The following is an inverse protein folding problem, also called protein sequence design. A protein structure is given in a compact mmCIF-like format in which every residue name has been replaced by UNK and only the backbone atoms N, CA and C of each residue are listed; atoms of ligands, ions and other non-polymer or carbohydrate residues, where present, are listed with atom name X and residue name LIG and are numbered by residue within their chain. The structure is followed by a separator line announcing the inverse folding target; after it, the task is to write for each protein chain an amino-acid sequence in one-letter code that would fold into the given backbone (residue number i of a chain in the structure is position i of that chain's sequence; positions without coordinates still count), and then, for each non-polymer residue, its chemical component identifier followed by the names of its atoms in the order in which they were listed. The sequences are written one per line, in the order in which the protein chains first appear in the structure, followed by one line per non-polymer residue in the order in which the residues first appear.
data_IF_889640719199
#
_entry.id   IF_889640719199
#
_cell.length_a   1.000
_cell.length_b   1.000
_cell.length_c   1.000
_cell.angle_alpha   90.00
_cell.angle_beta   90.00
_cell.angle_gamma   90.00
#
_symmetry.space_group_name_H-M   'P 1'
#
loop_
_entity.id
_entity.type
_entity.pdbx_description
1 polymer ?
#
# COMPACT_ATOMS: atom_id res chain seq x y z
N UNK A 1 13.45 -92.69 -47.71
CA UNK A 1 12.78 -91.21 -48.10
C UNK A 1 11.14 -90.89 -47.07
N UNK A 2 11.42 -89.59 -46.97
CA UNK A 2 10.72 -88.73 -46.42
C UNK A 2 9.84 -88.59 -45.50
N UNK A 3 8.88 -88.67 -44.47
CA UNK A 3 9.14 -86.72 -43.90
C UNK A 3 8.14 -86.99 -42.71
N UNK A 4 8.44 -85.59 -42.03
CA UNK A 4 7.60 -85.15 -41.23
C UNK A 4 7.12 -85.45 -40.21
N UNK A 5 6.82 -85.24 -38.67
CA UNK A 5 7.24 -83.90 -37.73
C UNK A 5 6.65 -83.75 -36.70
N UNK A 6 7.88 -83.30 -35.61
CA UNK A 6 8.05 -82.46 -34.30
C UNK A 6 7.07 -83.18 -33.33
N UNK A 7 7.01 -83.87 -32.26
CA UNK A 7 7.73 -83.83 -31.35
C UNK A 7 6.50 -83.35 -29.92
N UNK A 8 6.63 -84.12 -28.92
CA UNK A 8 5.67 -83.91 -27.84
C UNK A 8 6.78 -83.37 -26.62
N UNK A 9 5.85 -82.61 -25.33
CA UNK A 9 5.64 -82.36 -25.07
C UNK A 9 6.24 -83.38 -23.31
N UNK A 10 7.57 -82.36 -22.28
CA UNK A 10 7.26 -82.68 -21.13
C UNK A 10 7.74 -81.15 -20.48
N UNK A 11 6.97 -80.89 -19.52
CA UNK A 11 7.14 -80.90 -17.85
C UNK A 11 8.34 -80.39 -16.84
N UNK A 12 7.88 -79.35 -16.24
CA UNK A 12 8.38 -79.79 -14.64
C UNK A 12 9.04 -78.27 -14.01
N UNK A 13 8.24 -78.22 -12.77
CA UNK A 13 8.56 -76.85 -12.53
C UNK A 13 9.87 -76.06 -11.70
N UNK A 14 9.58 -75.15 -11.71
CA UNK A 14 10.34 -74.32 -10.53
C UNK A 14 9.89 -72.57 -10.47
N UNK A 15 9.45 -72.75 -9.06
CA UNK A 15 9.85 -71.17 -8.45
C UNK A 15 9.99 -70.24 -8.34
N UNK A 16 9.12 -69.33 -7.85
CA UNK A 16 8.61 -67.79 -7.51
C UNK A 16 9.35 -67.06 -7.19
N UNK A 17 9.85 -65.80 -8.08
CA UNK A 17 10.63 -64.41 -7.96
C UNK A 17 9.41 -63.29 -8.15
N UNK A 18 8.34 -63.10 -7.13
CA UNK A 18 7.74 -61.87 -7.25
C UNK A 18 8.41 -60.34 -6.87
N UNK A 19 9.88 -59.79 -7.64
CA UNK A 19 9.60 -58.77 -7.80
C UNK A 19 8.71 -57.60 -7.61
N UNK A 20 8.41 -57.37 -6.45
CA UNK A 20 7.76 -56.26 -6.24
C UNK A 20 8.02 -55.03 -6.60
N UNK A 21 7.41 -54.85 -8.06
CA UNK A 21 8.00 -53.31 -8.17
C UNK A 21 6.70 -51.99 -7.30
N UNK A 22 7.93 -52.28 -6.14
CA UNK A 22 7.10 -50.26 -5.53
C UNK A 22 6.86 -49.58 -6.46
N UNK A 23 6.11 -48.68 -6.40
CA UNK A 23 5.97 -47.37 -7.25
C UNK A 23 6.67 -46.48 -6.35
N UNK A 24 8.06 -46.37 -6.88
CA UNK A 24 8.83 -45.35 -5.95
C UNK A 24 8.12 -44.24 -5.79
N UNK A 25 7.81 -43.35 -4.94
CA UNK A 25 7.12 -42.18 -4.61
C UNK A 25 8.02 -41.16 -5.53
N UNK A 26 7.79 -41.07 -7.11
CA UNK A 26 8.09 -40.45 -7.53
C UNK A 26 8.22 -38.91 -6.53
N UNK A 27 9.71 -38.63 -6.48
CA UNK A 27 9.52 -37.24 -5.40
C UNK A 27 9.25 -36.35 -6.53
N UNK A 28 8.40 -35.80 -5.88
CA UNK A 28 7.71 -34.12 -6.49
C UNK A 28 8.94 -33.35 -6.31
N UNK A 29 9.26 -33.03 -8.18
CA UNK A 29 10.22 -31.97 -8.42
C UNK A 29 10.28 -30.85 -7.32
N UNK A 30 11.33 -30.81 -6.82
CA UNK A 30 11.44 -29.39 -5.90
C UNK A 30 11.02 -28.34 -6.85
N UNK A 31 10.51 -27.54 -7.13
CA UNK A 31 10.59 -26.19 -7.96
C UNK A 31 11.76 -25.26 -7.25
N UNK A 32 12.47 -25.46 -9.06
CA UNK A 32 13.71 -24.32 -8.70
C UNK A 32 13.71 -23.23 -8.51
N UNK A 33 14.71 -22.61 -7.43
CA UNK A 33 14.09 -21.81 -6.59
C UNK A 33 14.18 -20.19 -7.09
N UNK A 34 15.39 -20.48 -8.29
CA UNK A 34 15.76 -19.59 -9.38
C UNK A 34 14.42 -19.07 -10.20
N UNK A 35 13.90 -20.29 -10.70
CA UNK A 35 12.66 -20.12 -11.69
C UNK A 35 11.47 -19.59 -11.06
N UNK A 36 11.48 -19.85 -9.25
CA UNK A 36 10.12 -19.43 -8.30
C UNK A 36 10.41 -17.92 -7.98
N UNK A 37 11.46 -17.60 -8.09
CA UNK A 37 12.53 -16.36 -7.40
C UNK A 37 11.71 -15.10 -9.52
N UNK A 38 12.46 -15.77 -10.40
CA UNK A 38 12.13 -15.17 -11.49
C UNK A 38 10.49 -15.15 -11.78
N UNK A 39 9.55 -15.98 -11.28
CA UNK A 39 8.43 -15.93 -11.79
C UNK A 39 7.36 -14.98 -10.59
N UNK A 40 7.88 -14.69 -9.26
CA UNK A 40 7.69 -14.59 -8.54
C UNK A 40 7.70 -12.51 -8.68
N UNK A 41 9.23 -12.35 -9.00
CA UNK A 41 9.83 -10.74 -9.20
C UNK A 41 8.62 -10.83 -10.60
N UNK A 42 8.43 -11.19 -11.66
CA UNK A 42 8.13 -11.36 -12.88
C UNK A 42 6.46 -10.69 -12.36
N UNK A 43 5.91 -11.38 -11.10
CA UNK A 43 4.31 -11.07 -11.23
C UNK A 43 4.21 -10.29 -10.21
N UNK A 44 5.46 -9.68 -9.58
CA UNK A 44 5.08 -8.40 -8.38
C UNK A 44 5.37 -6.81 -9.89
N UNK A 45 5.90 -7.21 -10.56
CA UNK A 45 7.14 -6.12 -11.22
C UNK A 45 5.52 -5.74 -11.67
N UNK A 46 4.92 -6.98 -12.96
CA UNK A 46 3.45 -6.83 -13.74
C UNK A 46 2.73 -6.24 -12.89
N UNK A 47 2.19 -6.35 -11.78
CA UNK A 47 0.96 -6.23 -11.28
C UNK A 47 1.30 -4.60 -10.30
N UNK A 48 2.66 -4.25 -9.99
CA UNK A 48 2.86 -3.09 -9.32
C UNK A 48 2.92 -1.80 -10.79
N UNK A 49 3.26 -2.20 -12.31
CA UNK A 49 3.06 -1.64 -13.16
C UNK A 49 1.15 -1.12 -13.65
N UNK A 50 0.50 -2.35 -13.45
CA UNK A 50 -0.73 -2.42 -13.51
C UNK A 50 -1.47 -1.59 -12.95
N UNK A 51 -0.88 -1.02 -11.32
CA UNK A 51 -1.38 -0.55 -9.99
C UNK A 51 -1.37 0.68 -10.34
N UNK A 52 -0.33 1.46 -11.17
CA UNK A 52 0.15 2.81 -11.45
C UNK A 52 -0.57 2.74 -12.57
N UNK A 53 -1.28 2.44 -13.57
CA UNK A 53 -2.13 2.62 -14.51
C UNK A 53 -3.62 2.87 -13.89
N UNK A 54 -4.15 2.12 -12.72
CA UNK A 54 -5.13 1.87 -11.82
C UNK A 54 -5.23 3.16 -11.45
N UNK A 55 -3.83 3.15 -10.47
CA UNK A 55 -4.14 4.45 -9.85
C UNK A 55 -3.91 5.84 -10.38
N UNK A 56 -3.61 5.95 -11.80
CA UNK A 56 -3.88 7.39 -11.88
C UNK A 56 -5.04 7.32 -13.14
N UNK A 57 -5.65 6.37 -13.19
CA UNK A 57 -6.97 6.45 -13.09
C UNK A 57 -7.88 7.60 -12.82
N UNK A 58 -9.13 8.26 -13.61
CA UNK A 58 -9.78 9.15 -12.94
C UNK A 58 -11.68 8.46 -12.63
N UNK A 59 -11.51 7.39 -12.42
CA UNK A 59 -12.72 6.71 -12.45
C UNK A 59 -13.08 6.62 -10.54
N UNK A 60 -14.03 6.57 -10.46
CA UNK A 60 -14.75 6.84 -9.10
C UNK A 60 -14.42 6.09 -8.29
N UNK A 61 -14.27 6.43 -6.74
CA UNK A 61 -13.13 5.30 -5.99
C UNK A 61 -13.33 6.25 -4.65
N UNK A 62 -13.42 5.23 -3.56
CA UNK A 62 -13.56 5.34 -2.47
C UNK A 62 -12.06 4.55 -1.39
N UNK A 63 -11.52 4.78 -0.75
CA UNK A 63 -10.34 4.18 -0.09
C UNK A 63 -10.29 4.84 1.54
N UNK A 64 -9.81 3.97 1.94
CA UNK A 64 -9.17 4.24 3.49
C UNK A 64 -7.78 4.27 3.95
N UNK A 65 -7.28 4.52 4.62
CA UNK A 65 -5.55 4.44 5.03
C UNK A 65 -5.65 4.48 6.55
N UNK A 66 -5.51 3.57 7.23
CA UNK A 66 -4.96 3.81 8.87
C UNK A 66 -3.46 3.73 8.57
N UNK A 67 -2.63 4.61 9.14
CA UNK A 67 -1.69 4.64 9.65
C UNK A 67 -1.41 4.47 10.95
N UNK A 68 0.07 4.11 11.48
CA UNK A 68 0.13 4.14 12.52
C UNK A 68 1.27 3.61 13.39
N UNK A 69 2.12 4.57 13.84
CA UNK A 69 3.45 4.56 13.31
C UNK A 69 4.12 4.76 15.06
N UNK A 70 5.07 4.10 15.79
CA UNK A 70 5.34 4.48 17.05
C UNK A 70 6.46 4.15 17.14
N UNK A 71 7.37 4.85 17.75
CA UNK A 71 8.88 4.75 17.95
C UNK A 71 9.04 5.20 19.26
N UNK A 72 9.79 3.99 20.29
CA UNK A 72 9.54 4.19 21.80
C UNK A 72 8.03 4.58 22.63
N UNK A 73 8.11 5.47 23.22
CA UNK A 73 6.83 6.04 23.80
C UNK A 73 5.79 6.49 23.14
N UNK A 74 6.43 7.50 21.90
CA UNK A 74 6.04 8.35 20.99
C UNK A 74 4.79 7.86 19.79
N UNK A 75 3.58 8.16 19.21
CA UNK A 75 2.87 7.44 18.46
C UNK A 75 2.21 8.06 17.49
N UNK A 76 2.06 7.92 16.26
CA UNK A 76 1.25 8.81 15.34
C UNK A 76 0.19 7.71 15.13
N UNK A 77 -1.24 7.86 14.98
CA UNK A 77 -1.98 7.26 14.90
C UNK A 77 -3.24 8.18 13.82
N UNK A 78 -3.81 7.92 12.66
CA UNK A 78 -4.03 8.76 11.82
C UNK A 78 -5.06 8.07 11.02
N UNK A 79 -6.16 7.95 10.46
CA UNK A 79 -7.29 7.94 9.48
C UNK A 79 -7.09 8.71 8.40
N UNK A 80 -7.16 8.62 7.02
CA UNK A 80 -6.89 8.87 6.44
C UNK A 80 -7.97 8.42 5.00
N UNK A 81 -9.05 9.27 4.61
CA UNK A 81 -10.50 8.58 3.92
C UNK A 81 -10.08 9.72 2.22
N UNK A 82 -10.13 9.06 1.40
CA UNK A 82 -10.02 9.44 -0.08
C UNK A 82 -11.33 9.40 -1.09
N UNK A 83 -12.27 10.29 -1.43
CA UNK A 83 -13.25 10.18 -2.11
C UNK A 83 -12.96 10.77 -3.28
N UNK A 84 -13.34 9.80 -5.07
CA UNK A 84 -13.01 10.82 -5.84
C UNK A 84 -14.30 10.16 -6.62
N UNK A 85 -15.34 11.56 -7.03
CA UNK A 85 -16.37 11.01 -7.96
C UNK A 85 -16.57 12.10 -9.07
N UNK A 86 -17.30 11.08 -10.13
CA UNK A 86 -17.33 12.65 -11.42
C UNK A 86 -15.98 12.19 -12.41
N UNK A 87 -16.29 13.20 -13.49
CA UNK A 87 -15.48 13.34 -14.54
C UNK A 87 -15.97 14.84 -15.45
N UNK A 88 -15.29 15.97 -14.95
CA UNK A 88 -13.81 15.72 -14.00
C UNK A 88 -14.04 15.69 -12.81
N UNK A 89 -13.17 14.77 -12.24
CA UNK A 89 -13.59 14.55 -10.86
C UNK A 89 -13.52 15.54 -9.81
N UNK A 90 -14.42 15.61 -9.02
CA UNK A 90 -14.69 15.77 -7.28
C UNK A 90 -13.81 15.07 -6.36
N UNK A 91 -13.05 15.40 -5.46
CA UNK A 91 -12.18 15.14 -4.70
C UNK A 91 -12.15 15.45 -3.18
N UNK A 92 -12.41 14.55 -2.56
CA UNK A 92 -12.22 14.37 -0.54
C UNK A 92 -11.64 14.04 -0.35
N UNK A 93 -10.48 14.49 0.48
CA UNK A 93 -9.14 13.58 0.94
C UNK A 93 -9.35 14.26 3.14
N UNK A 94 -10.03 13.35 3.51
CA UNK A 94 -10.26 13.61 5.32
C UNK A 94 -8.34 12.70 5.72
N UNK A 95 -8.29 13.86 6.44
CA UNK A 95 -6.83 13.53 7.97
C UNK A 95 -7.00 13.66 9.29
N UNK A 96 -7.87 12.61 10.13
CA UNK A 96 -8.11 12.49 10.68
C UNK A 96 -7.38 12.01 11.96
N UNK A 97 -6.71 12.14 13.16
CA UNK A 97 -6.18 11.66 14.01
C UNK A 97 -7.22 11.33 14.93
N UNK A 98 -6.57 9.56 15.31
CA UNK A 98 -7.54 8.64 16.08
C UNK A 98 -7.21 8.60 17.53
N UNK A 99 -6.29 9.79 17.57
CA UNK A 99 -5.86 10.18 18.96
C UNK A 99 -6.42 11.40 20.15
N UNK A 100 -6.61 12.65 18.99
CA UNK A 100 -7.54 13.42 19.04
C UNK A 100 -8.27 13.95 18.04
N UNK A 101 -9.71 14.09 18.71
CA UNK A 101 -10.75 14.06 17.47
C UNK A 101 -10.70 15.94 17.57
N UNK A 102 -9.56 16.69 18.18
CA UNK A 102 -9.64 17.99 17.30
C UNK A 102 -8.69 18.08 16.32
N UNK A 103 -7.89 17.78 16.33
CA UNK A 103 -6.78 17.25 15.08
C UNK A 103 -7.14 16.43 13.95
N UNK A 104 -7.80 17.12 12.71
CA UNK A 104 -8.49 16.73 11.50
C UNK A 104 -8.25 17.80 11.17
N UNK A 105 -7.74 18.00 9.47
CA UNK A 105 -8.08 18.36 8.39
C UNK A 105 -8.55 17.63 7.07
N UNK A 106 -9.51 18.28 6.63
CA UNK A 106 -10.16 17.76 5.21
C UNK A 106 -10.10 18.72 4.15
N UNK A 107 -9.97 18.13 3.37
CA UNK A 107 -9.47 18.92 1.35
C UNK A 107 -10.29 18.76 0.25
N UNK A 108 -11.23 19.28 0.58
CA UNK A 108 -12.26 19.44 -0.44
C UNK A 108 -11.98 20.62 -2.38
N UNK A 109 -12.03 19.16 -3.45
CA UNK A 109 -11.53 19.89 -4.74
C UNK A 109 -12.78 19.77 -5.04
N UNK A 110 -13.84 20.48 -5.33
CA UNK A 110 -14.83 20.50 -6.38
C UNK A 110 -14.71 20.29 -8.16
N UNK A 111 -15.21 18.99 -8.66
CA UNK A 111 -14.61 19.51 -10.13
C UNK A 111 -14.78 20.51 -10.85
N UNK A 112 -13.59 21.04 -11.82
CA UNK A 112 -13.51 22.11 -12.55
C UNK A 112 -13.28 23.26 -11.63
N UNK A 113 -13.56 23.57 -10.18
CA UNK A 113 -12.86 24.75 -9.44
C UNK A 113 -11.15 25.09 -9.54
N UNK A 114 -11.06 26.28 -9.59
CA UNK A 114 -9.46 26.60 -9.96
C UNK A 114 -9.23 27.36 -8.55
N UNK A 115 -10.15 26.28 -7.48
CA UNK A 115 -9.59 26.00 -5.96
C UNK A 115 -10.00 25.04 -4.79
N UNK A 116 -8.94 25.66 -4.22
CA UNK A 116 -9.38 24.26 -2.71
C UNK A 116 -9.70 24.44 -1.64
N UNK A 117 -10.73 23.94 -0.76
CA UNK A 117 -10.50 23.87 0.39
C UNK A 117 -10.49 22.97 1.22
N UNK A 118 -9.72 23.76 2.12
CA UNK A 118 -9.56 23.22 4.12
C UNK A 118 -10.70 23.26 4.83
N UNK A 119 -11.29 22.05 5.63
CA UNK A 119 -11.66 22.45 6.67
C UNK A 119 -10.94 22.20 7.59
N UNK A 120 -11.15 22.90 8.92
CA UNK A 120 -9.90 23.00 9.89
C UNK A 120 -10.61 22.35 11.12
N UNK A 121 -9.85 21.52 11.79
CA UNK A 121 -10.28 20.87 13.31
C UNK A 121 -9.86 21.88 14.20
N UNK A 122 -10.94 21.52 15.42
CA UNK A 122 -10.50 22.81 16.61
C UNK A 122 -9.10 23.49 16.71
N UNK A 123 -7.80 22.29 16.75
CA UNK A 123 -6.64 22.85 17.03
C UNK A 123 -5.68 23.57 15.94
N UNK A 124 -6.88 23.79 14.93
CA UNK A 124 -5.83 24.69 13.65
C UNK A 124 -6.57 25.85 13.95
N UNK A 125 -7.74 26.27 15.14
CA UNK A 125 -8.36 27.24 14.98
C UNK A 125 -7.63 28.52 14.86
N UNK A 126 -6.55 28.99 15.04
CA UNK A 126 -5.53 29.97 15.11
C UNK A 126 -4.97 30.14 13.68
N UNK A 127 -4.97 29.16 12.65
CA UNK A 127 -4.65 29.37 11.17
C UNK A 127 -5.63 30.17 10.64
N UNK A 128 -6.69 30.17 10.74
CA UNK A 128 -7.82 31.56 10.20
C UNK A 128 -8.76 32.03 11.46
N UNK A 129 -9.40 32.86 10.83
CA UNK A 129 -10.83 33.45 11.45
C UNK A 129 -11.80 32.70 11.48
N UNK A 130 -12.51 31.36 9.97
CA UNK A 130 -13.03 30.70 10.15
C UNK A 130 -12.50 29.05 9.54
N UNK A 131 -13.74 28.10 9.71
CA UNK A 131 -13.52 26.94 9.81
C UNK A 131 -12.94 26.31 8.20
N UNK A 132 -13.36 26.76 7.56
CA UNK A 132 -13.03 26.67 6.28
C UNK A 132 -12.40 27.75 5.51
N UNK A 133 -10.96 27.37 4.71
CA UNK A 133 -10.51 28.02 3.85
C UNK A 133 -9.99 27.83 2.54
N UNK A 134 -9.87 28.37 1.46
CA UNK A 134 -9.84 28.40 0.15
C UNK A 134 -8.67 29.07 0.07
N UNK A 135 -7.90 28.00 -1.02
CA UNK A 135 -6.88 28.60 -1.88
C UNK A 135 -6.76 28.27 -3.43
N UNK A 136 -5.92 28.74 -3.87
CA UNK A 136 -5.96 28.42 -5.65
C UNK A 136 -5.25 26.55 -5.60
N UNK A 137 -6.14 25.89 -6.40
CA UNK A 137 -5.61 24.35 -6.56
C UNK A 137 -4.63 24.10 -7.60
N UNK A 138 -3.37 23.98 -6.85
CA UNK A 138 -1.76 23.84 -7.73
C UNK A 138 -1.92 22.45 -8.84
N UNK A 139 -2.95 22.00 -8.03
CA UNK A 139 -2.90 19.99 -8.35
C UNK A 139 -3.14 20.16 -9.77
N UNK A 140 -3.40 20.70 -10.70
CA UNK A 140 -3.85 20.98 -12.19
C UNK A 140 -2.90 19.81 -13.22
N UNK A 141 -3.36 19.10 -13.68
CA UNK A 141 -2.99 18.28 -14.53
C UNK A 141 -1.44 17.46 -13.56
N UNK A 142 -1.69 17.36 -12.46
CA UNK A 142 -0.83 16.06 -12.20
C UNK A 142 -1.35 15.00 -11.96
N UNK A 143 -0.95 13.98 -11.23
CA UNK A 143 -1.29 12.51 -11.42
C UNK A 143 -2.08 12.30 -9.99
N UNK A 144 -2.62 11.30 -9.96
CA UNK A 144 -3.48 11.20 -8.34
C UNK A 144 -2.28 10.49 -7.59
N UNK A 145 -0.93 10.31 -7.65
CA UNK A 145 -0.15 10.41 -6.46
C UNK A 145 0.29 11.39 -5.78
N UNK A 146 -0.23 12.84 -6.63
CA UNK A 146 0.25 14.05 -6.04
C UNK A 146 -1.14 14.85 -4.52
N UNK A 147 -1.59 13.78 -5.00
CA UNK A 147 -3.33 14.03 -3.81
C UNK A 147 -2.94 13.12 -2.82
N UNK A 148 -3.30 14.15 -1.69
CA UNK A 148 -3.00 13.00 -0.53
C UNK A 148 -4.21 12.18 -0.60
N UNK A 149 -4.69 12.11 -0.84
CA UNK A 149 -5.41 10.72 -0.94
C UNK A 149 -5.33 9.04 -1.28
N UNK A 150 -4.12 9.75 -2.19
CA UNK A 150 -3.59 8.35 -3.30
C UNK A 150 -2.03 8.42 -2.40
N UNK A 151 -1.53 9.66 -2.13
CA UNK A 151 0.17 9.85 -2.03
C UNK A 151 1.13 8.84 -0.81
N UNK A 152 0.31 8.38 0.22
CA UNK A 152 0.94 7.43 1.30
C UNK A 152 0.55 5.90 -0.14
N UNK A 153 -0.66 5.48 -0.64
CA UNK A 153 -0.77 4.74 -1.24
C UNK A 153 0.77 4.10 -2.57
N UNK A 154 0.79 5.43 -3.04
CA UNK A 154 1.79 5.40 -4.32
C UNK A 154 3.39 5.28 -3.79
N UNK A 155 3.50 6.03 -2.23
CA UNK A 155 4.68 5.83 -2.21
C UNK A 155 4.60 3.95 -1.52
N UNK A 156 4.02 3.61 -0.46
CA UNK A 156 3.58 2.06 -0.08
C UNK A 156 4.14 1.19 -1.23
N UNK A 157 3.61 1.45 -2.61
CA UNK A 157 3.60 0.44 -3.63
C UNK A 157 5.31 0.94 -4.18
N UNK A 158 5.96 2.48 -4.20
CA UNK A 158 7.11 3.02 -4.67
C UNK A 158 7.90 1.78 -3.72
N UNK A 159 7.91 2.23 -2.37
CA UNK A 159 8.69 0.93 -1.75
C UNK A 159 8.64 -0.58 -1.87
N UNK A 160 7.69 -1.38 -2.18
CA UNK A 160 7.80 -2.13 -2.51
C UNK A 160 8.23 -2.94 -3.84
N UNK A 161 8.38 -1.48 -4.96
CA UNK A 161 8.68 -1.71 -6.48
C UNK A 161 9.89 -1.70 -5.92
N UNK A 162 10.62 -0.75 -4.96
CA UNK A 162 12.17 -0.45 -5.30
C UNK A 162 12.80 -1.41 -4.66
N UNK A 163 12.43 -1.80 -3.02
CA UNK A 163 12.51 -3.19 -2.74
C UNK A 163 13.00 -4.36 -3.42
N UNK A 164 12.49 -4.74 -4.29
CA UNK A 164 12.22 -5.80 -5.04
C UNK A 164 13.05 -5.72 -6.34
N UNK A 165 12.66 -4.26 -7.33
CA UNK A 165 14.41 -4.27 -8.20
C UNK A 165 15.40 -3.91 -7.79
N UNK A 166 16.24 -3.58 -6.21
CA UNK A 166 17.07 -3.40 -6.20
C UNK A 166 17.56 -5.26 -5.43
N UNK A 167 16.95 -6.12 -5.34
CA UNK A 167 16.81 -7.03 -5.00
C UNK A 167 16.66 -7.12 -3.33
N UNK A 168 16.53 -6.26 -2.39
CA UNK A 168 16.39 -6.13 -1.38
C UNK A 168 15.28 -6.56 -0.65
N UNK A 169 14.34 -6.99 -0.93
CA UNK A 169 13.14 -7.95 -0.95
C UNK A 169 13.50 -9.05 -0.49
N UNK A 170 12.91 -9.57 0.75
CA UNK A 170 13.27 -10.84 1.43
C UNK A 170 11.36 -11.76 1.00
N UNK A 171 11.61 -13.23 1.03
CA UNK A 171 10.23 -13.82 1.63
C UNK A 171 8.97 -13.04 0.38
N UNK A 172 9.72 -13.42 -0.98
CA UNK A 172 8.55 -12.90 -1.91
C UNK A 172 7.77 -13.93 -2.04
N UNK A 173 6.88 -13.57 -2.21
CA UNK A 173 5.40 -14.54 -2.38
C UNK A 173 4.32 -14.38 -3.07
N UNK A 174 3.77 -14.89 -4.08
CA UNK A 174 2.49 -14.71 -5.31
C UNK A 174 1.82 -15.78 -4.74
N UNK A 175 0.64 -15.72 -4.29
CA UNK A 175 -0.45 -16.69 -4.40
C UNK A 175 -1.68 -15.99 -5.09
N UNK A 176 -2.37 -17.21 -5.91
CA UNK A 176 -3.87 -16.98 -6.45
C UNK A 176 -4.88 -17.65 -5.27
N UNK A 177 -5.69 -17.17 -5.15
CA UNK A 177 -6.81 -17.79 -4.04
C UNK A 177 -8.17 -17.97 -4.58
N UNK A 178 -8.56 -18.94 -3.77
CA UNK A 178 -9.76 -19.68 -4.37
C UNK A 178 -11.04 -18.60 -5.04
N UNK A 179 -10.93 -17.81 -5.01
CA UNK A 179 -12.17 -16.92 -5.42
C UNK A 179 -11.41 -15.80 -6.47
N UNK A 180 -10.54 -16.32 -6.87
CA UNK A 180 -9.62 -15.92 -7.76
C UNK A 180 -8.77 -14.53 -8.04
N UNK A 181 -8.73 -14.23 -6.58
CA UNK A 181 -8.00 -13.16 -6.50
C UNK A 181 -6.61 -13.26 -6.10
N UNK A 182 -5.82 -12.35 -5.95
CA UNK A 182 -4.60 -12.40 -5.97
C UNK A 182 -3.66 -11.92 -4.96
N UNK A 183 -2.37 -12.51 -4.13
CA UNK A 183 -1.93 -12.08 -2.83
C UNK A 183 -0.38 -12.23 -3.18
N UNK A 184 0.00 -10.82 -3.03
CA UNK A 184 1.90 -11.06 -3.11
C UNK A 184 2.02 -10.21 -1.85
N UNK A 185 3.52 -10.91 -1.60
CA UNK A 185 3.70 -10.87 0.02
C UNK A 185 5.32 -10.48 -0.30
N UNK A 186 5.77 -9.57 0.52
CA UNK A 186 7.45 -9.71 0.63
C UNK A 186 7.67 -8.92 1.74
N UNK A 187 8.81 -9.02 2.49
CA UNK A 187 10.10 -8.28 3.29
C UNK A 187 10.21 -7.09 2.38
N UNK A 188 10.19 -5.98 3.24
CA UNK A 188 11.39 -4.69 2.86
C UNK A 188 11.82 -4.12 4.09
N UNK A 189 13.05 -3.76 3.62
CA UNK A 189 13.49 -3.15 4.42
C UNK A 189 12.71 -1.42 5.21
N UNK A 190 13.40 -1.60 6.26
CA UNK A 190 12.39 -0.37 6.83
C UNK A 190 13.26 1.24 6.61
N UNK A 191 14.87 1.09 5.75
CA UNK A 191 15.03 1.90 4.74
C UNK A 191 14.32 2.60 3.93
N UNK A 192 13.85 1.13 2.97
CA UNK A 192 13.21 1.80 1.47
C UNK A 192 11.83 2.36 1.70
N UNK A 193 11.14 1.61 3.24
CA UNK A 193 9.92 2.76 3.71
C UNK A 193 10.21 4.07 3.93
N UNK A 194 11.38 4.20 4.88
CA UNK A 194 11.85 5.91 5.07
C UNK A 194 12.61 6.70 3.55
N UNK A 195 13.00 5.79 2.63
CA UNK A 195 13.55 6.82 1.95
C UNK A 195 12.79 7.22 0.66
N UNK A 196 11.06 6.22 0.56
CA UNK A 196 10.11 6.50 0.18
C UNK A 196 8.77 7.46 0.84
N UNK A 197 9.56 7.68 2.01
CA UNK A 197 8.93 8.89 2.86
C UNK A 197 7.44 8.30 2.91
N UNK A 198 7.29 6.81 3.32
CA UNK A 198 5.57 6.23 3.59
C UNK A 198 4.66 7.29 4.67
N UNK A 199 5.91 7.25 5.96
CA UNK A 199 5.53 8.10 6.55
C UNK A 199 6.74 9.10 7.07
N UNK A 200 6.17 10.36 7.03
CA UNK A 200 7.11 11.60 7.28
C UNK A 200 7.15 11.07 8.84
N UNK A 201 8.89 11.33 9.28
CA UNK A 201 9.30 11.14 11.04
C UNK A 201 9.76 13.00 11.03
N UNK A 202 9.35 13.33 12.28
CA UNK A 202 10.70 14.52 12.45
C UNK A 202 11.92 14.01 13.03
N UNK A 203 12.79 14.87 13.07
CA UNK A 203 14.36 14.44 13.03
C UNK A 203 15.04 13.93 14.12
N UNK A 204 14.13 14.28 15.50
CA UNK A 204 14.59 13.63 16.41
C UNK A 204 14.30 12.41 16.47
N UNK A 205 13.18 11.21 15.69
CA UNK A 205 12.89 10.58 15.37
C UNK A 205 13.42 9.69 14.35
N UNK A 206 13.75 9.92 13.51
CA UNK A 206 15.21 9.90 12.71
C UNK A 206 16.32 9.15 13.37
N UNK A 207 16.72 10.35 14.26
CA UNK A 207 17.94 10.10 14.65
C UNK A 207 17.71 8.47 15.75
N UNK A 208 16.65 8.52 16.29
CA UNK A 208 16.26 7.18 17.04
C UNK A 208 16.64 5.63 16.03
N UNK A 209 16.40 5.51 15.26
CA UNK A 209 16.88 4.51 14.10
C UNK A 209 17.84 4.14 13.46
N UNK A 210 18.45 3.36 14.25
CA UNK A 210 19.95 2.86 13.89
C UNK A 210 20.04 2.13 12.23
N UNK A 211 21.44 2.30 12.34
CA UNK A 211 21.31 1.71 11.07
C UNK A 211 20.95 -0.18 10.71
N UNK A 212 21.32 -0.67 11.88
CA UNK A 212 20.59 -2.04 12.49
C UNK A 212 18.83 -2.22 12.37
N UNK A 213 18.47 -1.17 12.58
CA UNK A 213 16.92 -0.79 12.43
C UNK A 213 16.72 -0.81 11.13
N UNK A 214 17.13 0.38 10.32
CA UNK A 214 17.16 0.54 9.38
C UNK A 214 17.00 -0.99 8.13
N UNK A 215 17.57 -1.93 8.55
CA UNK A 215 18.15 -3.13 7.92
C UNK A 215 16.23 -4.12 8.14
N UNK A 216 16.21 -3.97 9.16
CA UNK A 216 14.99 -4.55 9.73
C UNK A 216 13.83 -4.53 8.78
N UNK A 217 12.96 -5.71 8.74
CA UNK A 217 12.34 -5.85 7.44
C UNK A 217 10.88 -5.79 8.26
N UNK A 218 10.09 -4.72 7.34
CA UNK A 218 8.61 -4.54 7.17
C UNK A 218 7.75 -5.65 6.43
N UNK A 219 6.67 -6.26 6.63
CA UNK A 219 5.88 -7.37 5.76
C UNK A 219 5.14 -6.22 5.04
N UNK A 220 5.11 -6.21 3.86
CA UNK A 220 4.68 -5.99 3.01
C UNK A 220 3.79 -7.30 2.08
N UNK A 221 2.37 -6.23 2.20
CA UNK A 221 1.16 -8.03 1.87
C UNK A 221 -0.10 -6.82 1.03
N UNK A 222 -0.12 -7.30 -0.42
CA UNK A 222 -0.73 -6.49 -1.51
C UNK A 222 -1.55 -7.49 -2.05
N UNK A 223 -3.23 -7.27 -1.98
CA UNK A 223 -4.00 -7.75 -2.04
C UNK A 223 -4.93 -7.30 -3.35
N UNK A 224 -4.89 -8.24 -4.44
CA UNK A 224 -5.78 -7.83 -5.62
C UNK A 224 -7.06 -8.42 -5.79
N UNK A 225 -8.12 -8.01 -6.80
CA UNK A 225 -9.56 -9.00 -6.59
C UNK A 225 -9.29 -9.25 -8.12
N UNK A 226 -10.24 -10.62 -7.91
CA UNK A 226 -10.45 -10.99 -9.33
C UNK A 226 -10.33 -10.37 -10.52
N UNK A 227 -10.72 -9.09 -10.49
CA UNK A 227 -10.50 -8.27 -11.55
C UNK A 227 -9.19 -7.81 -11.60
N UNK A 228 -8.46 -8.35 -10.68
CA UNK A 228 -6.85 -7.50 -11.20
C UNK A 228 -6.60 -6.16 -10.87
N UNK A 229 -8.15 -5.51 -9.79
CA UNK A 229 -7.78 -4.64 -9.33
C UNK A 229 -7.42 -4.34 -7.42
N UNK A 230 -6.61 -3.33 -7.22
CA UNK A 230 -6.39 -3.10 -5.62
C UNK A 230 -7.65 -3.20 -5.18
N UNK A 231 -7.39 -4.10 -4.20
CA UNK A 231 -8.23 -4.31 -2.57
C UNK A 231 -7.74 -3.89 -1.56
N UNK A 232 -6.28 -3.91 -1.02
CA UNK A 232 -5.95 -3.72 -0.27
C UNK A 232 -4.53 -3.74 -0.26
N UNK A 233 -3.03 -2.74 0.27
CA UNK A 233 -2.50 -2.75 0.99
C UNK A 233 -2.21 -2.73 2.43
N UNK A 234 -1.19 -3.37 2.52
CA UNK A 234 -0.56 -3.58 4.11
C UNK A 234 0.55 -3.58 4.65
N UNK A 235 1.10 -2.50 5.89
CA UNK A 235 2.79 -2.92 5.77
C UNK A 235 2.89 -2.64 6.77
N UNK A 236 3.29 -4.05 7.37
CA UNK A 236 3.31 -4.46 9.22
C UNK A 236 4.53 -4.87 9.53
N UNK A 237 5.32 -4.37 11.04
CA UNK A 237 6.08 -4.34 11.35
C UNK A 237 6.47 -3.91 12.75
N UNK A 238 7.54 -5.13 13.33
CA UNK A 238 8.00 -4.07 14.68
C UNK A 238 9.34 -4.68 14.65
N UNK A 239 10.28 -3.40 14.78
CA UNK A 239 11.88 -3.45 15.17
C UNK A 239 12.58 -2.87 16.11
N UNK A 240 13.20 -3.54 17.09
CA UNK A 240 14.08 -2.97 17.93
C UNK A 240 15.52 -3.68 17.48
N UNK A 241 16.57 -2.65 18.30
CA UNK A 241 18.06 -3.06 18.55
C UNK A 241 18.32 -3.08 20.07
N UNK A 242 17.47 -3.01 21.20
CA UNK A 242 17.35 -3.41 22.22
C UNK A 242 17.68 -2.00 23.09
N UNK A 243 17.59 -0.46 22.43
CA UNK A 243 17.28 0.56 22.89
C UNK A 243 16.37 1.29 22.44
N UNK A 244 15.98 0.72 21.21
CA UNK A 244 14.74 1.94 20.68
C UNK A 244 13.86 0.60 20.18
N UNK A 245 12.74 1.16 19.55
CA UNK A 245 11.65 0.26 18.89
C UNK A 245 10.93 0.81 18.32
N UNK A 246 10.80 0.74 17.07
CA UNK A 246 9.99 0.88 15.92
C UNK A 246 8.83 0.07 15.96
N UNK A 247 7.63 0.74 15.29
CA UNK A 247 6.58 -0.36 15.28
C UNK A 247 5.37 0.92 14.45
N UNK A 248 5.38 0.13 12.74
CA UNK A 248 4.90 0.46 11.92
C UNK A 248 3.56 -0.54 11.24
N UNK A 249 2.12 0.31 11.60
CA UNK A 249 1.17 -0.67 10.99
C UNK A 249 0.22 0.32 9.66
N UNK A 250 0.69 0.30 8.55
CA UNK A 250 0.36 0.70 7.51
C UNK A 250 -1.07 -0.28 6.59
N UNK A 251 -2.36 0.56 6.26
CA UNK A 251 -3.08 -0.22 6.21
C UNK A 251 -3.92 0.64 5.50
N UNK A 252 -4.02 0.31 4.05
CA UNK A 252 -5.32 1.04 2.90
C UNK A 252 -6.03 0.23 2.16
N UNK A 253 -7.48 0.10 1.85
CA UNK A 253 -7.88 -0.29 1.89
C UNK A 253 -9.16 0.38 0.48
N UNK A 254 -9.22 -0.19 -0.39
CA UNK A 254 -10.60 0.37 -1.25
C UNK A 254 -11.99 -0.67 -0.79
N UNK A 255 -12.91 0.85 -0.84
CA UNK A 255 -13.98 0.75 -0.03
C UNK A 255 -14.92 0.52 -1.52
N UNK A 256 -16.11 0.40 -1.05
CA UNK A 256 -17.54 0.36 -2.24
C UNK A 256 -17.40 1.28 -3.01
N UNK A 257 -17.63 1.96 -4.35
CA UNK A 257 -17.82 2.45 -4.31
C UNK A 257 -18.53 4.01 -4.55
N UNK A 258 -17.82 5.15 -4.40
CA UNK A 258 -18.85 6.94 -3.44
C UNK A 258 -19.45 7.04 -4.37
N UNK A 259 -20.49 7.59 -3.47
CA UNK A 259 -21.50 8.63 -4.45
C UNK A 259 -21.48 9.96 -3.78
N UNK A 260 -22.22 10.45 -4.82
CA UNK A 260 -21.81 12.28 -4.82
C UNK A 260 -22.52 12.79 -3.65
N UNK A 261 -23.43 11.97 -2.77
CA UNK A 261 -23.70 12.47 -1.17
C UNK A 261 -22.46 12.55 -0.30
N UNK A 262 -21.90 11.75 -0.56
CA UNK A 262 -20.24 11.67 0.31
C UNK A 262 -19.48 13.00 0.72
N UNK A 263 -19.53 13.65 -0.57
CA UNK A 263 -18.71 15.24 -1.19
C UNK A 263 -19.55 15.98 -0.07
N UNK A 264 -18.69 17.06 0.60
CA UNK A 264 -19.51 18.51 1.70
C UNK A 264 -20.14 19.43 0.19
N UNK A 265 -20.67 19.99 0.77
CA UNK A 265 -20.91 21.44 -0.19
C UNK A 265 -20.33 22.00 -0.45
N UNK A 266 -19.75 22.74 -1.26
CA UNK A 266 -18.73 24.42 -1.31
C UNK A 266 -19.74 25.14 0.28
N UNK A 267 -18.81 25.45 0.80
CA UNK A 267 -18.85 26.47 2.02
C UNK A 267 -19.50 27.78 1.89
N UNK A 268 -20.52 27.91 2.62
CA UNK A 268 -21.25 29.82 1.75
C UNK A 268 -19.80 31.09 2.90
N UNK A 269 -19.99 31.65 1.63
CA UNK A 269 -18.86 32.85 1.82
C UNK A 269 -18.46 33.01 3.63
N UNK A 270 -19.64 33.33 4.19
CA UNK A 270 -19.20 33.74 5.72
C UNK A 270 -18.92 32.76 6.30
N UNK A 271 -18.69 31.78 6.03
CA UNK A 271 -17.81 30.42 6.73
C UNK A 271 -16.44 30.31 6.11
N UNK A 272 -15.54 31.08 5.06
CA UNK A 272 -15.05 31.36 4.64
C UNK A 272 -13.56 32.13 4.78
N UNK A 273 -12.49 31.66 4.65
CA UNK A 273 -11.17 32.49 4.59
C UNK A 273 -10.70 32.48 3.61
N UNK A 274 -10.70 33.59 2.84
CA UNK A 274 -9.79 33.29 1.40
C UNK A 274 -8.39 33.88 1.31
N UNK A 275 -7.57 32.92 0.90
CA UNK A 275 -6.19 33.40 0.92
C UNK A 275 -6.08 33.18 -0.83
N UNK A 276 -5.41 34.29 -1.21
CA UNK A 276 -5.39 34.14 -3.19
C UNK A 276 -3.94 34.33 -3.31
N UNK A 277 -2.85 35.28 -2.24
CA UNK A 277 -1.86 35.50 -2.56
C UNK A 277 -1.15 34.12 -2.48
N UNK A 278 -0.05 33.89 -2.94
CA UNK A 278 1.39 32.43 -2.63
C UNK A 278 2.08 32.70 -1.22
N UNK A 279 2.29 33.76 -0.89
CA UNK A 279 2.66 34.13 0.86
C UNK A 279 1.84 33.97 1.29
N UNK A 280 0.39 34.28 1.00
CA UNK A 280 -0.84 33.64 2.62
C UNK A 280 -0.77 32.05 2.72
N UNK A 281 -0.75 31.55 1.69
CA UNK A 281 -1.03 30.02 1.55
C UNK A 281 0.30 29.78 1.98
N UNK A 282 1.47 30.23 2.05
CA UNK A 282 2.70 29.30 2.31
C UNK A 282 2.83 30.07 3.92
N UNK A 283 2.48 31.30 4.28
CA UNK A 283 2.50 31.34 5.86
C UNK A 283 1.42 30.23 6.44
N UNK A 284 0.75 29.87 5.93
CA UNK A 284 -0.79 29.26 6.26
C UNK A 284 -0.33 27.64 6.31
N UNK A 285 0.20 27.26 5.21
CA UNK A 285 1.17 26.22 5.48
C UNK A 285 2.32 25.66 6.69
N UNK A 286 3.19 26.74 6.61
CA UNK A 286 3.95 26.79 7.78
C UNK A 286 3.51 26.63 8.52
N UNK A 287 2.61 27.60 9.15
CA UNK A 287 1.90 27.21 10.57
C UNK A 287 1.54 26.52 11.04
N UNK A 288 0.03 25.67 9.80
CA UNK A 288 -0.15 24.09 10.10
C UNK A 288 0.96 23.43 10.64
N UNK A 289 2.41 23.20 9.59
CA UNK A 289 3.27 22.75 9.99
C UNK A 289 3.59 22.48 11.50
N UNK A 290 3.84 23.80 11.79
CA UNK A 290 4.42 24.34 13.34
C UNK A 290 3.45 23.22 14.03
N UNK A 291 2.41 23.28 14.11
CA UNK A 291 1.08 22.73 14.82
C UNK A 291 1.39 20.91 14.87
N UNK A 292 1.16 20.85 13.91
CA UNK A 292 1.47 19.38 13.19
C UNK A 292 2.92 18.68 14.01
N UNK A 293 4.05 19.20 13.64
CA UNK A 293 4.99 19.05 14.61
C UNK A 293 5.59 19.21 16.04
N UNK A 294 4.20 20.14 16.59
CA UNK A 294 4.66 19.75 18.34
C UNK A 294 3.78 18.98 18.55
N UNK A 295 2.52 18.71 17.79
CA UNK A 295 2.03 17.13 18.75
C UNK A 295 3.01 15.71 18.98
N UNK A 296 4.13 16.17 18.45
CA UNK A 296 4.89 14.88 18.36
C UNK A 296 5.03 13.82 19.90
#
# INVERSE_FOLDING_TARGET
MTQRVRRLITLGAALVLIAGCSPGRAGTAIPDGDEVTRYVNAKFTATLDRLDDEISSRDPRKSTHRSFTRIDDKKADTTYTAIQVGSPPSRLYKNHSNRDSSDYRDYFHPAGSDVEYVFLGPEYASLAPTPWVSMPYDGAGLNNCFWGGYASLCKMLAAVSTATQNGEADKQQAKNLVDGSVELVAEIPLSEFLNQRVVVLPDWALARISDQMRKGMLRAQIRLGPDGKLQEIRMTGKISDGEHEVQINEHYQVQDPPTEEELPNVPPPEQLTVLTAEAEVDDFYDRMNEITSAGG
#
